data_IF_798139536766
#
_entry.id   IF_798139536766
#
_cell.length_a   1.000
_cell.length_b   1.000
_cell.length_c   1.000
_cell.angle_alpha   90.00
_cell.angle_beta   90.00
_cell.angle_gamma   90.00
#
_symmetry.space_group_name_H-M   'P 1'
#
loop_
_entity.id
_entity.type
_entity.pdbx_description
1 polymer ?
#
# COMPACT_ATOMS: atom_id res chain seq x y z
N UNK A 1 23.90 -9.95 21.70
CA UNK A 1 22.78 -10.00 22.69
C UNK A 1 21.48 -10.96 21.11
N UNK A 2 20.80 -11.46 21.17
CA UNK A 2 19.90 -12.11 20.00
C UNK A 2 18.85 -10.61 20.13
N UNK A 3 18.56 -10.09 18.86
CA UNK A 3 17.83 -8.93 19.18
C UNK A 3 16.72 -9.95 19.44
N UNK A 4 15.49 -9.39 20.42
CA UNK A 4 14.08 -9.89 20.73
C UNK A 4 13.31 -9.08 20.41
N UNK A 5 12.57 -9.68 19.15
CA UNK A 5 11.54 -9.32 18.77
C UNK A 5 10.39 -9.40 19.22
N UNK A 6 9.40 -8.44 20.26
CA UNK A 6 7.93 -8.47 20.60
C UNK A 6 6.67 -8.81 20.13
N UNK A 7 6.29 -9.51 20.65
CA UNK A 7 4.95 -9.55 20.00
C UNK A 7 3.93 -9.15 18.78
N UNK A 8 3.90 -7.70 18.92
CA UNK A 8 3.46 -6.78 17.87
C UNK A 8 4.49 -6.92 16.20
N UNK A 9 5.83 -7.19 16.40
CA UNK A 9 6.53 -7.07 15.22
C UNK A 9 6.50 -8.34 14.64
N UNK A 10 6.51 -9.90 15.53
CA UNK A 10 6.05 -10.70 15.09
C UNK A 10 4.84 -10.93 14.27
N UNK A 11 3.51 -10.41 14.74
CA UNK A 11 2.10 -10.12 14.54
C UNK A 11 2.21 -9.19 13.27
N UNK A 12 2.72 -8.28 13.07
CA UNK A 12 3.08 -7.41 11.77
C UNK A 12 3.39 -8.24 10.82
N UNK A 13 4.62 -8.79 10.95
CA UNK A 13 5.19 -9.82 9.93
C UNK A 13 4.04 -10.96 9.21
N UNK A 14 3.56 -11.49 10.45
CA UNK A 14 2.34 -12.27 9.71
C UNK A 14 1.41 -12.04 9.37
N UNK A 15 0.68 -10.67 9.32
CA UNK A 15 -0.12 -9.98 8.72
C UNK A 15 0.36 -9.58 7.06
N UNK A 16 1.38 -9.24 7.22
CA UNK A 16 2.05 -8.65 5.95
C UNK A 16 2.40 -9.46 4.90
N UNK A 17 2.36 -10.77 5.64
CA UNK A 17 2.61 -11.67 4.83
C UNK A 17 1.76 -12.90 4.10
N UNK A 18 0.37 -12.83 5.09
CA UNK A 18 -0.76 -13.47 4.39
C UNK A 18 -1.72 -12.36 3.31
N UNK A 19 -1.40 -11.15 4.13
CA UNK A 19 -2.07 -10.28 3.05
C UNK A 19 -1.34 -9.92 1.48
N UNK A 20 -0.03 -10.43 1.85
CA UNK A 20 0.42 -10.45 0.35
C UNK A 20 0.37 -12.00 -0.86
N UNK A 21 0.03 -13.22 -0.22
CA UNK A 21 -0.47 -14.25 -0.40
C UNK A 21 -2.17 -14.13 -1.02
N UNK A 22 -2.61 -13.37 -0.11
CA UNK A 22 -3.98 -13.20 -0.47
C UNK A 22 -4.35 -12.57 -1.76
N UNK A 23 -3.30 -11.08 -2.18
CA UNK A 23 -3.66 -10.27 -2.67
C UNK A 23 -3.11 -10.40 -3.70
N UNK A 24 -1.89 -10.97 -4.18
CA UNK A 24 -1.18 -11.46 -5.15
C UNK A 24 -1.03 -13.27 -6.00
N UNK A 25 -1.93 -13.50 -4.66
CA UNK A 25 -1.99 -15.42 -5.44
C UNK A 25 -0.38 -16.07 -5.31
N UNK A 26 0.26 -15.29 -4.36
CA UNK A 26 1.90 -16.43 -4.57
C UNK A 26 1.87 -17.06 -3.49
N UNK A 27 2.56 -17.74 -3.70
CA UNK A 27 2.78 -19.25 -2.17
C UNK A 27 3.49 -18.11 -0.85
N UNK A 28 3.72 -18.56 0.08
CA UNK A 28 4.05 -18.04 1.28
C UNK A 28 5.03 -18.03 1.73
N UNK A 29 6.15 -18.79 0.77
CA UNK A 29 7.84 -18.77 0.26
C UNK A 29 7.98 -17.21 -0.56
N UNK A 30 7.34 -17.45 -0.98
CA UNK A 30 7.22 -16.18 -2.57
C UNK A 30 7.30 -14.51 -1.52
N UNK A 31 5.83 -14.39 -0.64
CA UNK A 31 6.01 -13.84 0.52
C UNK A 31 7.23 -12.95 1.51
N UNK A 32 7.20 -14.53 1.94
CA UNK A 32 7.87 -13.84 3.13
C UNK A 32 9.14 -13.81 2.29
N UNK A 33 9.79 -13.38 1.54
CA UNK A 33 11.03 -13.54 0.19
C UNK A 33 10.76 -11.85 0.49
N UNK A 34 9.69 -11.43 -0.18
CA UNK A 34 9.74 -10.29 0.19
C UNK A 34 9.36 -9.54 0.82
N UNK A 35 8.62 -9.35 2.07
CA UNK A 35 7.95 -8.81 3.18
C UNK A 35 9.19 -9.02 4.23
N UNK A 36 9.88 -10.25 4.28
CA UNK A 36 11.08 -10.41 5.41
C UNK A 36 11.83 -9.08 5.60
N UNK A 37 12.80 -9.09 4.31
CA UNK A 37 14.00 -7.92 3.87
C UNK A 37 13.64 -6.49 4.45
N UNK A 38 11.85 -6.10 4.08
CA UNK A 38 11.35 -4.90 4.87
C UNK A 38 11.24 -4.25 6.00
N UNK A 39 11.39 -5.72 6.81
CA UNK A 39 11.05 -5.82 8.55
C UNK A 39 12.45 -5.89 8.64
N UNK A 40 13.39 -6.01 8.50
CA UNK A 40 14.59 -6.22 8.96
C UNK A 40 14.36 -7.63 9.83
N UNK A 41 13.90 -9.08 8.94
CA UNK A 41 13.73 -10.53 9.28
C UNK A 41 13.91 -11.10 8.39
N UNK A 42 14.83 -12.43 8.59
CA UNK A 42 15.04 -13.46 7.84
C UNK A 42 13.91 -14.00 7.14
N UNK A 43 13.53 -14.40 6.00
CA UNK A 43 12.85 -15.16 5.14
C UNK A 43 12.27 -15.97 6.08
N UNK A 44 13.35 -17.25 6.41
CA UNK A 44 13.07 -18.49 7.74
C UNK A 44 12.28 -18.30 8.70
N UNK A 45 12.46 -16.91 9.68
CA UNK A 45 12.00 -16.39 10.46
C UNK A 45 10.40 -16.10 10.33
N UNK A 46 10.65 -15.28 8.86
CA UNK A 46 9.16 -14.32 8.73
C UNK A 46 8.04 -16.24 8.21
N UNK A 47 8.55 -16.75 7.76
CA UNK A 47 8.23 -18.23 7.39
C UNK A 47 7.46 -19.06 8.63
N UNK A 48 8.39 -18.90 9.89
CA UNK A 48 8.36 -19.58 10.83
C UNK A 48 7.11 -19.04 12.03
N UNK A 49 7.23 -17.99 11.82
CA UNK A 49 5.91 -17.23 12.28
C UNK A 49 4.87 -17.35 11.79
N UNK A 50 4.88 -17.26 10.77
CA UNK A 50 3.63 -17.35 10.04
C UNK A 50 2.96 -18.97 10.01
N UNK A 51 4.12 -19.95 10.27
CA UNK A 51 3.48 -21.15 9.75
C UNK A 51 2.77 -21.48 11.27
N UNK A 52 3.75 -20.82 12.26
CA UNK A 52 2.86 -20.91 14.06
C UNK A 52 1.49 -20.24 13.75
N UNK A 53 1.44 -18.78 13.63
CA UNK A 53 0.07 -18.21 13.56
C UNK A 53 -0.83 -18.69 12.54
N UNK A 54 -0.52 -19.75 11.75
CA UNK A 54 -1.81 -20.70 11.35
C UNK A 54 -2.71 -21.51 11.64
N UNK A 55 -1.10 -22.85 12.67
CA UNK A 55 -1.50 -23.60 13.43
C UNK A 55 -2.45 -23.36 15.04
N UNK A 56 -2.16 -22.33 15.32
CA UNK A 56 -2.67 -21.37 16.50
C UNK A 56 -4.15 -20.83 16.18
N UNK A 57 -4.36 -20.26 14.80
CA UNK A 57 -5.48 -20.28 14.45
C UNK A 57 -5.86 -18.33 15.03
N UNK A 58 -4.43 -17.74 14.42
CA UNK A 58 -4.45 -16.62 14.75
C UNK A 58 -3.81 -15.43 13.28
N UNK A 59 -3.93 -16.24 12.56
CA UNK A 59 -4.28 -15.62 11.42
C UNK A 59 -5.65 -14.49 11.09
N UNK A 60 -4.57 -13.35 11.59
CA UNK A 60 -6.03 -12.56 11.64
C UNK A 60 -6.37 -12.22 10.23
N UNK A 61 -7.90 -12.48 10.34
CA UNK A 61 -8.49 -12.04 9.05
C UNK A 61 -8.69 -10.55 9.21
N UNK A 62 -8.10 -10.14 7.72
CA UNK A 62 -8.08 -8.72 7.74
C UNK A 62 -9.18 -8.29 7.67
N UNK A 63 -9.86 -7.76 8.62
CA UNK A 63 -11.56 -7.28 8.81
C UNK A 63 -11.18 -6.63 7.67
N UNK A 64 -12.18 -6.81 6.45
CA UNK A 64 -12.57 -5.33 5.13
C UNK A 64 -13.39 -4.38 5.50
N UNK A 65 -13.30 -4.16 6.92
CA UNK A 65 -14.76 -3.30 7.43
C UNK A 65 -14.64 -1.61 7.19
N UNK A 66 -13.39 -1.66 6.56
CA UNK A 66 -13.40 0.28 6.14
C UNK A 66 -12.36 0.61 4.58
N UNK A 67 -11.80 -0.98 4.19
CA UNK A 67 -11.17 -0.74 2.95
C UNK A 67 -12.09 -0.04 1.77
N UNK A 68 -13.29 -0.42 1.70
CA UNK A 68 -14.23 -0.13 0.25
C UNK A 68 -14.73 1.55 0.76
N UNK A 69 -14.83 2.16 2.05
CA UNK A 69 -15.11 3.53 2.45
C UNK A 69 -13.87 4.78 1.97
N UNK A 70 -12.53 3.85 2.69
CA UNK A 70 -11.54 4.12 2.69
C UNK A 70 -11.27 4.57 0.86
N UNK A 71 -11.22 3.81 0.18
CA UNK A 71 -11.31 3.80 -1.23
C UNK A 71 -12.34 4.59 -2.12
N UNK A 72 -13.47 4.60 -1.56
CA UNK A 72 -14.36 5.28 -2.05
C UNK A 72 -14.31 6.95 -1.73
N UNK A 73 -13.91 7.23 -0.81
CA UNK A 73 -12.75 8.56 0.07
C UNK A 73 -12.07 9.11 -1.04
N UNK A 74 -10.68 7.87 -0.96
CA UNK A 74 -9.76 8.44 -2.11
C UNK A 74 -10.02 8.60 -3.63
N UNK A 75 -11.07 7.92 -3.78
CA UNK A 75 -11.65 8.12 -5.58
C UNK A 75 -11.88 9.34 -5.27
N UNK A 76 -13.02 10.17 -4.30
CA UNK A 76 -13.45 11.58 -4.27
C UNK A 76 -12.38 12.39 -4.72
N UNK A 77 -11.86 12.21 -3.91
CA UNK A 77 -10.46 13.22 -3.55
C UNK A 77 -9.54 13.28 -4.80
N UNK A 78 -9.35 12.17 -5.21
CA UNK A 78 -8.58 12.26 -6.54
C UNK A 78 -9.41 12.86 -7.51
N UNK A 79 -11.12 12.49 -7.51
CA UNK A 79 -11.68 13.28 -8.65
C UNK A 79 -11.29 14.40 -8.76
N UNK A 80 -11.68 15.50 -7.73
CA UNK A 80 -11.63 16.85 -7.10
C UNK A 80 -10.27 17.05 -7.27
N UNK A 81 -9.00 16.66 -7.03
CA UNK A 81 -7.72 17.19 -7.70
C UNK A 81 -7.51 17.39 -8.82
N UNK A 82 -8.02 16.35 -9.36
CA UNK A 82 -8.25 16.05 -11.06
C UNK A 82 -8.81 16.98 -11.80
N UNK A 83 -9.90 17.61 -10.84
CA UNK A 83 -10.96 18.48 -11.74
C UNK A 83 -10.07 20.28 -11.57
N UNK A 84 -9.77 20.23 -10.14
CA UNK A 84 -8.88 21.62 -9.86
C UNK A 84 -7.54 21.88 -10.51
N UNK A 85 -6.59 20.81 -11.14
CA UNK A 85 -5.48 20.70 -11.79
C UNK A 85 -5.98 21.14 -13.18
N UNK A 86 -7.49 20.32 -13.66
CA UNK A 86 -7.31 21.13 -15.19
C UNK A 86 -7.99 21.81 -15.52
N UNK A 87 -8.38 23.06 -14.36
CA UNK A 87 -8.96 23.93 -14.54
C UNK A 87 -7.64 25.31 -14.13
N UNK A 88 -7.06 24.36 -13.11
CA UNK A 88 -5.80 25.54 -13.34
C UNK A 88 -4.57 25.20 -14.31
N UNK A 89 -4.48 24.64 -15.36
CA UNK A 89 -4.04 24.34 -16.62
C UNK A 89 -4.76 25.06 -17.59
N UNK A 90 -5.90 24.92 -17.30
CA UNK A 90 -6.83 25.92 -18.45
C UNK A 90 -6.70 26.95 -17.86
N UNK A 91 -6.20 27.95 -17.29
CA UNK A 91 -6.28 29.32 -16.56
C UNK A 91 -4.81 29.55 -16.83
N UNK A 92 -4.05 28.87 -17.16
CA UNK A 92 -2.31 28.96 -17.35
C UNK A 92 -2.41 29.35 -18.61
N UNK A 93 -3.11 27.98 -19.36
CA UNK A 93 -3.12 28.31 -21.02
C UNK A 93 -3.51 29.53 -21.72
N UNK A 94 -4.49 29.78 -20.89
CA UNK A 94 -5.38 31.18 -20.99
C UNK A 94 -4.29 32.12 -21.36
N UNK A 95 -3.82 32.39 -20.05
CA UNK A 95 -2.84 33.79 -19.61
C UNK A 95 -1.55 33.76 -20.32
N UNK A 96 -1.12 32.12 -20.57
CA UNK A 96 -0.15 32.56 -21.44
C UNK A 96 -0.52 32.55 -23.06
N UNK A 97 -1.65 32.62 -23.62
CA UNK A 97 -2.24 32.49 -24.51
C UNK A 97 -2.66 34.11 -24.90
N UNK A 98 -2.73 35.20 -23.77
CA UNK A 98 -3.15 36.58 -23.68
C UNK A 98 -1.30 36.87 -23.76
N UNK A 99 -0.26 36.53 -22.98
CA UNK A 99 0.69 37.35 -22.71
C UNK A 99 1.81 37.37 -23.88
N UNK A 100 1.19 36.92 -25.27
CA UNK A 100 1.97 36.24 -26.62
C UNK A 100 1.72 37.09 -27.68
N UNK A 101 1.95 38.24 -27.50
CA UNK A 101 1.33 39.20 -28.81
C UNK A 101 1.64 38.60 -30.29
N UNK A 102 2.73 37.56 -30.30
CA UNK A 102 3.50 37.51 -31.04
C UNK A 102 2.47 36.27 -32.35
N UNK A 103 1.60 35.59 -32.25
CA UNK A 103 0.31 34.28 -32.33
C UNK A 103 -0.30 35.10 -33.21
N UNK A 104 -0.65 36.05 -33.58
CA UNK A 104 -1.57 36.60 -34.34
C UNK A 104 -1.33 36.91 -35.80
N UNK A 105 -1.24 35.88 -36.77
CA UNK A 105 -1.07 35.93 -38.30
C UNK A 105 -2.29 35.69 -38.96
#
# INVERSE_FOLDING_TARGET
MPRKFDQDAKDRVVRLVEDRILAENISMQAACKIVAPKLGVSWHTARQWTQAARREGRVVESMPEDLAAENARLRRENQELRDTNELLKAASAFFASELDPKRRK
#
